data_IF_238011388637
#
_entry.id   IF_238011388637
#
_cell.length_a   1.000
_cell.length_b   1.000
_cell.length_c   1.000
_cell.angle_alpha   90.00
_cell.angle_beta   90.00
_cell.angle_gamma   90.00
#
_symmetry.space_group_name_H-M   'P 1'
#
loop_
_entity.id
_entity.type
_entity.pdbx_description
1 polymer ?
#
# COMPACT_ATOMS: atom_id res chain seq x y z
N UNK A 1 -20.36 -7.13 12.87
CA UNK A 1 -20.83 -6.14 13.91
C UNK A 1 -20.64 -6.89 15.30
N UNK A 2 -20.00 -5.74 16.20
CA UNK A 2 -19.00 -5.95 17.75
C UNK A 2 -20.28 -5.58 18.31
N UNK A 3 -20.64 -6.32 19.34
CA UNK A 3 -21.83 -6.12 20.31
C UNK A 3 -21.13 -5.36 21.39
N UNK A 4 -21.53 -4.80 22.64
CA UNK A 4 -20.94 -4.69 23.86
C UNK A 4 -21.99 -5.62 25.25
N UNK A 5 -21.29 -5.57 25.99
CA UNK A 5 -21.90 -6.45 27.56
C UNK A 5 -23.24 -6.18 27.48
N UNK A 6 -23.68 -5.15 27.01
CA UNK A 6 -25.32 -4.82 27.37
C UNK A 6 -26.28 -5.02 25.86
N UNK A 7 -25.59 -5.89 24.72
CA UNK A 7 -25.93 -6.27 23.49
C UNK A 7 -26.11 -4.97 22.57
N UNK A 8 -25.69 -3.41 23.05
CA UNK A 8 -25.37 -2.79 22.17
C UNK A 8 -24.29 -2.67 21.13
N UNK A 9 -24.87 -2.19 19.91
CA UNK A 9 -23.62 -2.00 18.85
C UNK A 9 -23.01 -1.26 19.42
N UNK A 10 -21.48 -1.33 19.52
CA UNK A 10 -20.29 -0.24 19.39
C UNK A 10 -19.53 -0.37 18.22
N UNK A 11 -19.59 -1.32 17.34
CA UNK A 11 -19.13 -1.73 16.12
C UNK A 11 -18.91 -2.37 15.11
N UNK A 12 -18.99 -1.56 13.70
CA UNK A 12 -19.39 -2.53 12.30
C UNK A 12 -18.32 -3.13 11.89
N UNK A 13 -17.36 -4.25 11.74
CA UNK A 13 -16.19 -4.40 11.05
C UNK A 13 -16.74 -4.64 9.70
N UNK A 14 -16.23 -4.39 8.74
CA UNK A 14 -16.15 -4.87 7.18
C UNK A 14 -17.20 -4.58 6.26
N UNK A 15 -17.73 -3.29 6.30
CA UNK A 15 -18.06 -2.17 4.99
C UNK A 15 -16.20 -1.37 5.17
N UNK A 16 -15.91 -1.92 4.86
CA UNK A 16 -14.55 -1.29 3.85
C UNK A 16 -15.29 -0.33 3.12
N UNK A 17 -15.25 0.88 3.66
CA UNK A 17 -15.89 2.12 2.90
C UNK A 17 -14.25 2.26 2.27
N UNK A 18 -14.24 1.33 1.00
CA UNK A 18 -13.67 1.76 0.51
C UNK A 18 -13.42 3.02 -0.70
N UNK A 19 -13.47 4.40 -0.05
CA UNK A 19 -13.96 4.85 -1.19
C UNK A 19 -12.14 5.26 -2.17
N UNK A 20 -12.75 4.59 -3.42
CA UNK A 20 -12.40 4.54 -4.73
C UNK A 20 -11.86 6.18 -5.11
N UNK A 21 -10.58 6.81 -5.62
CA UNK A 21 -10.51 7.54 -6.50
C UNK A 21 -9.81 7.02 -7.75
N UNK A 22 -10.39 7.84 -8.37
CA UNK A 22 -10.05 7.94 -10.21
C UNK A 22 -8.60 8.61 -10.49
N UNK A 23 -7.94 8.37 -11.30
CA UNK A 23 -6.20 8.49 -11.36
C UNK A 23 -6.49 10.00 -12.10
N UNK A 24 -6.98 10.53 -12.07
CA UNK A 24 -7.49 12.35 -12.31
C UNK A 24 -7.60 12.98 -10.87
N UNK A 25 -8.34 12.05 -9.95
CA UNK A 25 -8.01 12.71 -8.44
C UNK A 25 -7.17 12.68 -7.92
N UNK A 26 -5.71 11.48 -8.46
CA UNK A 26 -4.48 11.28 -8.12
C UNK A 26 -3.49 12.96 -8.03
N UNK A 27 -2.71 13.27 -6.90
CA UNK A 27 -1.93 14.55 -7.19
C UNK A 27 -0.92 13.76 -7.99
N UNK A 28 -0.59 14.85 -8.70
CA UNK A 28 0.73 14.15 -9.82
C UNK A 28 1.70 13.46 -8.78
N UNK A 29 2.39 14.35 -7.87
CA UNK A 29 3.66 13.98 -6.84
C UNK A 29 3.13 12.39 -6.34
N UNK A 30 2.21 12.03 -6.01
CA UNK A 30 1.52 10.43 -5.23
C UNK A 30 2.32 9.66 -6.74
N UNK A 31 1.36 9.90 -8.04
CA UNK A 31 1.78 9.26 -9.30
C UNK A 31 3.17 8.88 -9.56
N UNK A 32 4.13 9.88 -9.63
CA UNK A 32 5.49 10.13 -9.40
C UNK A 32 6.20 9.52 -8.68
N UNK A 33 5.68 9.33 -7.38
CA UNK A 33 6.64 8.58 -6.16
C UNK A 33 6.31 7.58 -6.33
N UNK A 34 5.09 6.88 -6.54
CA UNK A 34 4.76 5.41 -7.37
C UNK A 34 5.46 4.88 -8.11
N UNK A 35 5.50 5.67 -9.05
CA UNK A 35 6.28 5.24 -10.74
C UNK A 35 7.86 5.25 -10.70
N UNK A 36 8.52 5.92 -9.65
CA UNK A 36 9.74 6.12 -9.54
C UNK A 36 10.42 5.34 -8.65
N UNK A 37 9.52 4.62 -7.91
CA UNK A 37 10.00 3.80 -6.69
C UNK A 37 9.32 2.31 -7.09
N UNK A 38 8.32 2.15 -7.60
CA UNK A 38 8.19 0.53 -8.35
C UNK A 38 8.23 0.31 -9.57
N UNK A 39 8.18 1.43 -10.34
CA UNK A 39 8.56 0.92 -12.05
C UNK A 39 8.58 2.46 -13.25
N UNK A 40 9.82 3.11 -12.95
CA UNK A 40 10.07 3.60 -13.25
C UNK A 40 10.00 4.08 -15.02
N UNK A 41 10.03 3.41 -15.63
CA UNK A 41 9.71 3.01 -16.90
C UNK A 41 8.14 2.68 -17.30
N UNK A 42 7.25 2.76 -16.33
CA UNK A 42 5.92 2.04 -16.17
C UNK A 42 5.32 2.66 -17.64
N UNK A 43 5.40 3.87 -18.11
CA UNK A 43 4.87 4.16 -19.53
C UNK A 43 5.51 3.97 -21.02
N UNK A 44 6.59 3.23 -20.16
CA UNK A 44 7.63 2.75 -21.77
C UNK A 44 7.57 1.55 -21.88
N UNK A 45 6.69 0.56 -21.39
CA UNK A 45 7.01 -0.98 -21.59
C UNK A 45 4.93 -1.86 -21.54
N UNK A 46 4.28 -2.20 -21.86
CA UNK A 46 3.86 -2.92 -22.59
C UNK A 46 3.33 -3.58 -21.23
N UNK A 47 3.71 -3.93 -19.94
CA UNK A 47 3.45 -5.35 -18.91
C UNK A 47 4.29 -5.92 -18.07
N UNK A 48 5.43 -5.57 -18.78
CA UNK A 48 6.92 -6.53 -18.68
C UNK A 48 8.05 -5.53 -19.39
N UNK A 49 9.04 -4.89 -18.52
CA UNK A 49 10.10 -4.72 -18.44
C UNK A 49 11.09 -5.49 -18.83
N UNK A 50 11.26 -5.77 -20.15
CA UNK A 50 12.53 -6.77 -20.46
C UNK A 50 14.19 -6.75 -19.30
N UNK A 51 14.79 -5.39 -20.00
CA UNK A 51 15.81 -4.62 -19.11
C UNK A 51 16.14 -4.79 -18.21
N UNK A 52 15.01 -4.18 -17.14
CA UNK A 52 15.32 -4.15 -15.39
C UNK A 52 14.71 -5.86 -15.28
N UNK A 53 14.17 -6.53 -15.87
CA UNK A 53 13.81 -8.30 -15.48
C UNK A 53 15.65 -8.57 -15.28
N UNK A 54 16.31 -8.72 -17.05
CA UNK A 54 17.52 -9.00 -17.03
C UNK A 54 18.57 -7.54 -15.84
N UNK A 55 18.80 -7.07 -15.92
CA UNK A 55 19.31 -6.38 -14.83
C UNK A 55 19.16 -7.05 -13.43
N UNK A 56 17.91 -7.03 -12.85
CA UNK A 56 17.51 -7.59 -11.68
C UNK A 56 18.36 -8.88 -11.59
N UNK A 57 17.91 -9.83 -12.13
CA UNK A 57 18.50 -11.55 -12.44
C UNK A 57 19.93 -11.28 -12.70
N UNK A 58 20.29 -10.60 -13.08
CA UNK A 58 22.07 -10.70 -13.12
C UNK A 58 22.42 -10.44 -12.25
N UNK A 59 21.95 -9.01 -11.04
CA UNK A 59 22.22 -8.77 -10.05
C UNK A 59 22.19 -9.91 -8.71
N UNK A 60 21.46 -10.52 -9.35
CA UNK A 60 20.80 -11.21 -8.12
C UNK A 60 22.20 -12.35 -8.44
N UNK A 61 22.29 -12.78 -9.53
CA UNK A 61 23.07 -13.99 -9.49
C UNK A 61 24.86 -13.65 -9.55
N UNK A 62 25.02 -11.85 -9.29
CA UNK A 62 26.13 -11.33 -9.08
C UNK A 62 26.45 -11.07 -7.38
N UNK A 63 25.48 -11.37 -6.49
CA UNK A 63 25.15 -11.01 -5.51
C UNK A 63 24.87 -9.86 -5.06
N UNK A 64 24.86 -9.18 -5.48
CA UNK A 64 24.15 -8.10 -5.84
C UNK A 64 22.73 -7.08 -5.40
N UNK A 65 23.03 -7.03 -3.93
CA UNK A 65 21.29 -6.67 -2.73
C UNK A 65 20.52 -5.54 -4.09
N UNK A 66 21.41 -4.90 -4.20
CA UNK A 66 20.80 -3.39 -4.58
C UNK A 66 20.20 -3.69 -6.18
N UNK A 67 20.58 -4.75 -7.10
CA UNK A 67 19.72 -4.76 -8.23
C UNK A 67 18.31 -4.23 -8.52
N UNK A 68 17.55 -4.14 -7.32
CA UNK A 68 16.54 -4.04 -7.47
C UNK A 68 15.07 -4.89 -8.08
N UNK A 69 13.92 -4.34 -7.84
CA UNK A 69 12.83 -5.45 -8.25
C UNK A 69 12.56 -5.71 -9.55
N UNK A 70 12.69 -6.94 -10.02
CA UNK A 70 11.67 -7.05 -11.23
C UNK A 70 10.99 -7.07 -11.80
N UNK A 71 9.73 -7.05 -10.63
CA UNK A 71 8.32 -6.80 -10.97
C UNK A 71 7.74 -5.46 -11.70
N UNK A 72 6.80 -4.98 -12.57
CA UNK A 72 6.40 -4.52 -13.39
C UNK A 72 5.09 -3.90 -12.16
N UNK A 73 4.53 -2.33 -12.04
CA UNK A 73 2.99 -2.29 -11.80
C UNK A 73 1.82 -3.24 -11.82
N UNK A 74 1.86 -3.23 -13.70
CA UNK A 74 1.07 -4.23 -13.93
C UNK A 74 1.25 -6.11 -13.42
N UNK A 75 2.64 -6.19 -13.37
CA UNK A 75 2.71 -7.48 -12.49
C UNK A 75 1.96 -7.76 -10.76
N UNK A 76 2.25 -6.90 -10.36
CA UNK A 76 2.08 -6.25 -9.21
C UNK A 76 0.29 -6.58 -8.95
N UNK A 77 -0.20 -5.68 -10.03
CA UNK A 77 -2.11 -5.83 -10.17
C UNK A 77 -2.32 -6.88 -10.38
N UNK A 78 -1.78 -7.85 -11.60
CA UNK A 78 -2.31 -9.12 -11.77
C UNK A 78 -2.25 -10.25 -10.32
N UNK A 79 -0.89 -10.09 -9.55
CA UNK A 79 -0.90 -10.79 -8.67
C UNK A 79 -1.61 -10.56 -7.00
N UNK A 80 -1.90 -8.97 -6.91
CA UNK A 80 -2.72 -8.94 -6.06
C UNK A 80 -4.38 -9.18 -6.45
N UNK A 81 -4.93 -9.30 -7.72
CA UNK A 81 -5.87 -9.31 -8.30
C UNK A 81 -6.74 -10.46 -8.68
N UNK A 82 -5.73 -11.45 -9.08
CA UNK A 82 -6.06 -12.55 -10.01
C UNK A 82 -5.28 -13.65 -9.56
N UNK A 83 -4.29 -13.72 -8.90
CA UNK A 83 -3.53 -14.71 -8.24
C UNK A 83 -3.81 -15.18 -6.72
N UNK A 84 -3.55 -16.64 -6.65
CA UNK A 84 -4.22 -16.49 -4.90
C UNK A 84 -2.17 -16.71 -4.35
N UNK A 85 -2.17 -15.61 -3.55
CA UNK A 85 -0.97 -15.26 -3.30
C UNK A 85 0.26 -16.65 -2.23
N UNK A 86 -0.79 -17.79 -2.30
CA UNK A 86 0.00 -18.52 -1.82
C UNK A 86 1.55 -19.51 -1.60
N UNK A 87 1.61 -19.11 -3.18
CA UNK A 87 3.04 -19.65 -3.47
C UNK A 87 4.52 -18.96 -4.18
N UNK A 88 5.08 -18.29 -3.25
CA UNK A 88 6.34 -17.37 -3.39
C UNK A 88 7.60 -18.29 -3.38
N UNK A 89 8.14 -19.51 -3.58
CA UNK A 89 8.90 -20.54 -3.72
C UNK A 89 9.12 -21.40 -4.18
N UNK A 90 10.14 -21.90 -4.63
CA UNK A 90 10.80 -23.12 -5.38
C UNK A 90 10.31 -22.70 -7.46
N UNK A 91 10.47 -24.17 -7.50
CA UNK A 91 9.57 -24.04 -9.33
C UNK A 91 8.52 -23.44 -9.08
N UNK A 92 7.68 -23.86 -8.34
CA UNK A 92 6.42 -23.02 -8.56
C UNK A 92 5.52 -21.68 -8.33
N UNK A 93 6.65 -20.74 -7.56
CA UNK A 93 7.17 -19.39 -7.72
C UNK A 93 7.57 -19.10 -8.95
N UNK A 94 8.30 -19.70 -9.61
CA UNK A 94 8.78 -19.52 -11.02
C UNK A 94 7.55 -19.15 -12.11
N UNK A 95 6.91 -20.87 -12.30
CA UNK A 95 6.09 -20.81 -13.01
C UNK A 95 5.15 -19.59 -12.51
N UNK A 96 4.45 -18.86 -11.40
CA UNK A 96 3.73 -18.10 -11.04
C UNK A 96 4.28 -16.79 -11.78
N UNK A 97 5.75 -16.64 -11.36
CA UNK A 97 6.07 -15.76 -12.30
C UNK A 97 6.16 -15.51 -13.48
N UNK A 98 6.01 -16.35 -14.38
CA UNK A 98 5.47 -16.04 -15.80
C UNK A 98 3.65 -15.99 -16.08
N UNK A 99 3.74 -16.77 -15.42
CA UNK A 99 1.68 -16.61 -15.40
C UNK A 99 1.45 -14.85 -15.40
N UNK A 100 2.33 -14.14 -14.36
CA UNK A 100 2.12 -13.04 -13.93
C UNK A 100 2.25 -11.93 -15.04
N UNK A 101 3.57 -12.06 -16.04
CA UNK A 101 4.35 -11.57 -17.24
C UNK A 101 3.03 -11.98 -18.27
N UNK A 102 2.65 -13.46 -18.32
CA UNK A 102 1.94 -13.25 -19.16
C UNK A 102 0.35 -12.74 -18.98
N UNK A 103 -0.21 -12.81 -18.06
CA UNK A 103 -1.78 -12.17 -17.38
C UNK A 103 -1.38 -10.34 -17.85
N UNK A 104 -0.48 -10.00 -17.00
CA UNK A 104 0.46 -8.77 -17.22
C UNK A 104 0.25 -7.91 -18.57
N UNK A 105 0.90 -9.22 -19.56
CA UNK A 105 1.61 -8.29 -20.98
C UNK A 105 0.46 -8.49 -21.63
N UNK A 106 -0.42 -10.00 -22.20
CA UNK A 106 -1.66 -10.51 -23.12
C UNK A 106 -3.21 -10.50 -22.06
N UNK A 107 -3.25 -10.02 -21.08
CA UNK A 107 -4.50 -9.89 -20.66
C UNK A 107 -4.56 -8.21 -19.98
N UNK A 108 -3.79 -8.08 -19.19
CA UNK A 108 -4.13 -6.28 -17.93
C UNK A 108 -3.88 -5.54 -19.51
N UNK A 109 -2.78 -5.63 -19.93
CA UNK A 109 -2.15 -3.88 -20.86
C UNK A 109 -2.78 -4.51 -22.10
N UNK A 110 -3.99 -5.05 -22.48
CA UNK A 110 -4.48 -5.34 -24.31
C UNK A 110 -6.13 -4.43 -23.65
N UNK A 111 -6.41 -4.18 -22.27
CA UNK A 111 -7.61 -4.33 -21.87
C UNK A 111 -7.89 -2.99 -21.14
N UNK A 112 -6.38 -2.50 -20.20
CA UNK A 112 -6.83 -1.18 -19.34
C UNK A 112 -5.61 -0.65 -19.98
N UNK A 113 -6.18 0.91 -19.99
CA UNK A 113 -4.74 2.21 -20.01
C UNK A 113 -3.98 1.78 -19.16
N UNK A 114 -2.77 2.41 -19.24
CA UNK A 114 -1.92 2.82 -17.86
C UNK A 114 -3.06 3.38 -16.25
N UNK A 115 -3.48 4.58 -17.07
CA UNK A 115 -3.60 5.35 -15.75
C UNK A 115 -4.96 4.02 -15.09
N UNK A 116 -5.55 3.56 -15.61
CA UNK A 116 -6.47 2.47 -14.99
C UNK A 116 -5.88 1.40 -14.70
N UNK A 117 -4.92 0.84 -14.28
CA UNK A 117 -3.17 0.43 -13.84
C UNK A 117 -3.22 0.91 -12.65
N UNK A 118 -3.05 1.73 -12.60
CA UNK A 118 -2.54 2.79 -11.55
C UNK A 118 -3.38 3.02 -10.49
N UNK A 119 -4.72 2.91 -11.36
CA UNK A 119 -6.18 3.68 -10.39
C UNK A 119 -6.27 2.13 -9.35
N UNK A 120 -6.34 0.82 -10.54
CA UNK A 120 -6.15 -0.42 -9.60
C UNK A 120 -5.19 -0.69 -8.31
N UNK A 121 -3.91 -0.08 -8.75
CA UNK A 121 -2.89 -0.41 -7.83
C UNK A 121 -2.83 0.44 -6.41
N UNK A 122 -3.15 1.60 -7.04
CA UNK A 122 -3.62 2.17 -5.67
C UNK A 122 -4.65 2.10 -4.58
N UNK A 123 -6.09 1.97 -5.14
CA UNK A 123 -6.99 1.70 -4.71
C UNK A 123 -7.33 0.06 -4.04
N UNK A 124 -6.57 -0.44 -4.57
CA UNK A 124 -6.49 -2.24 -4.19
C UNK A 124 -4.99 -2.63 -3.07
N UNK A 125 -4.48 -1.93 -2.64
CA UNK A 125 -3.04 -2.07 -2.40
C UNK A 125 -3.15 -2.24 -0.74
N UNK A 126 -2.96 -3.02 -0.05
CA UNK A 126 -2.83 -2.78 1.62
C UNK A 126 -1.94 -1.86 1.93
N UNK A 127 -2.10 -1.39 2.38
CA UNK A 127 -0.98 0.04 3.31
C UNK A 127 -1.19 0.46 5.15
N UNK A 128 -1.36 -1.40 5.67
CA UNK A 128 -1.26 -1.27 6.72
C UNK A 128 -2.27 -1.53 7.92
N UNK A 129 -2.43 -2.45 9.08
CA UNK A 129 -3.28 -2.66 9.81
C UNK A 129 -4.69 -3.04 9.06
N UNK A 130 -5.55 -2.56 8.47
CA UNK A 130 -6.85 -3.05 8.00
C UNK A 130 -7.18 -1.90 6.57
N UNK A 131 -6.61 -1.21 6.71
CA UNK A 131 -6.21 -0.10 5.47
C UNK A 131 -5.96 -0.57 3.68
N UNK A 132 -7.06 -0.64 3.18
CA UNK A 132 -6.56 -0.89 1.54
C UNK A 132 -6.77 0.77 0.98
N UNK A 133 -6.12 0.97 -0.04
CA UNK A 133 -6.39 1.96 -1.17
C UNK A 133 -5.82 3.35 -0.33
N UNK A 134 -4.99 4.14 -1.37
CA UNK A 134 -4.09 5.69 -1.34
C UNK A 134 -5.46 6.72 0.14
N UNK A 135 -6.84 6.25 -0.42
CA UNK A 135 -7.56 7.49 0.14
C UNK A 135 -7.70 7.04 1.46
N UNK A 136 -8.08 6.06 1.70
CA UNK A 136 -8.33 5.27 3.54
C UNK A 136 -6.71 5.62 4.25
N UNK A 137 -6.07 5.13 3.57
CA UNK A 137 -4.09 5.49 4.04
C UNK A 137 -4.04 7.25 3.96
N UNK A 138 -4.51 7.86 3.45
CA UNK A 138 -4.00 9.32 3.43
C UNK A 138 -4.76 10.14 4.89
N UNK A 139 -6.33 9.33 4.92
CA UNK A 139 -6.79 9.79 6.19
C UNK A 139 -6.75 9.31 7.48
N UNK A 140 -6.12 8.07 6.78
CA UNK A 140 -5.54 7.52 8.08
C UNK A 140 -4.39 8.08 9.00
N UNK A 141 -3.37 8.18 8.13
CA UNK A 141 -2.35 8.95 8.59
C UNK A 141 -2.00 10.11 8.68
N UNK A 142 -2.64 11.10 7.82
CA UNK A 142 -2.93 12.34 7.81
C UNK A 142 -3.52 13.40 8.37
N UNK A 143 -4.57 12.72 8.14
CA UNK A 143 -6.33 12.88 8.03
C UNK A 143 -6.71 14.27 7.10
N UNK A 144 -6.38 13.93 6.31
CA UNK A 144 -6.73 14.63 4.95
C UNK A 144 -6.77 13.51 3.24
N UNK A 145 -7.76 13.97 2.25
CA UNK A 145 -7.98 13.39 1.28
C UNK A 145 -6.46 13.05 0.30
N UNK A 146 -6.30 12.10 -0.23
CA UNK A 146 -5.01 12.25 -0.87
C UNK A 146 -4.77 13.16 -2.15
N UNK A 147 -5.78 13.70 -2.43
CA UNK A 147 -5.83 15.15 -3.23
C UNK A 147 -5.23 16.23 -3.01
N UNK A 148 -4.70 16.20 -1.33
CA UNK A 148 -4.33 17.63 -0.57
C UNK A 148 -2.85 16.97 -0.24
N UNK A 149 -2.29 15.56 -0.43
CA UNK A 149 -1.04 15.25 -0.41
C UNK A 149 0.40 16.43 -0.53
N UNK A 150 0.88 16.35 0.09
CA UNK A 150 2.34 17.37 -0.02
C UNK A 150 3.64 16.27 -0.30
N UNK A 151 4.51 16.65 -0.80
CA UNK A 151 5.90 15.77 -1.29
C UNK A 151 6.27 14.58 -0.75
N UNK A 152 5.86 15.44 0.97
CA UNK A 152 6.45 14.36 1.67
C UNK A 152 5.66 13.43 2.13
N UNK A 153 4.64 13.96 2.02
CA UNK A 153 3.86 12.61 2.52
C UNK A 153 2.92 11.72 1.47
N UNK A 154 3.26 12.29 0.28
CA UNK A 154 3.02 11.56 -0.87
C UNK A 154 4.31 10.80 -0.69
N UNK A 155 5.51 11.17 -0.78
CA UNK A 155 6.56 10.02 -0.56
C UNK A 155 6.62 8.76 0.44
N UNK A 156 6.33 9.26 1.71
CA UNK A 156 5.98 8.23 3.05
C UNK A 156 4.78 7.01 2.38
N UNK A 157 3.44 7.77 1.99
CA UNK A 157 2.47 6.49 1.39
C UNK A 157 3.31 5.80 0.20
N UNK A 158 3.90 6.11 -0.70
CA UNK A 158 4.42 5.33 -1.98
C UNK A 158 5.36 4.50 -1.21
N UNK A 159 6.03 4.98 0.02
CA UNK A 159 7.35 4.32 0.03
C UNK A 159 6.73 2.84 1.15
N UNK A 160 5.72 2.91 1.59
CA UNK A 160 4.43 1.85 2.12
C UNK A 160 3.95 1.26 1.20
N UNK A 161 3.91 1.08 -0.16
CA UNK A 161 3.69 -0.30 -0.56
C UNK A 161 4.74 -1.51 -0.45
N UNK A 162 5.59 -1.05 -0.59
CA UNK A 162 6.90 -2.19 -0.29
C UNK A 162 7.07 -2.94 1.06
N UNK A 163 6.35 -2.47 2.20
CA UNK A 163 6.26 -3.09 3.39
C UNK A 163 5.13 -2.32 4.54
N UNK A 164 4.05 -2.29 4.12
CA UNK A 164 3.36 -1.38 5.38
C UNK A 164 3.15 -1.44 6.61
N UNK A 165 3.32 -2.23 7.33
CA UNK A 165 3.35 -2.40 8.36
C UNK A 165 4.75 -2.13 9.26
N UNK A 166 6.23 -2.55 8.56
CA UNK A 166 7.24 -1.81 8.40
C UNK A 166 7.43 -0.16 8.80
N UNK A 167 6.96 0.43 7.75
CA UNK A 167 6.77 1.94 7.43
C UNK A 167 5.89 2.56 7.36
N UNK A 168 4.77 2.09 8.49
CA UNK A 168 3.52 3.14 8.76
C UNK A 168 4.29 3.95 9.80
N UNK A 169 3.54 5.50 9.57
CA UNK A 169 4.17 6.57 10.22
C UNK A 169 3.24 6.79 11.46
N UNK A 170 2.59 6.49 12.02
CA UNK A 170 2.31 6.22 12.95
C UNK A 170 2.68 5.52 14.37
N UNK A 171 3.23 4.34 13.74
CA UNK A 171 4.07 3.19 14.44
C UNK A 171 5.61 3.27 14.31
N UNK A 172 5.87 3.70 13.42
CA UNK A 172 7.44 3.50 12.90
C UNK A 172 7.74 4.62 12.16
N UNK A 173 7.84 5.92 12.67
CA UNK A 173 8.13 7.20 12.22
C UNK A 173 9.45 7.33 11.85
N UNK A 174 10.59 6.59 12.14
CA UNK A 174 11.61 6.67 11.99
C UNK A 174 12.44 5.83 10.32
N UNK A 175 11.89 4.82 10.52
CA UNK A 175 11.80 3.24 9.23
C UNK A 175 10.67 4.35 8.16
N UNK A 176 9.98 4.74 8.39
CA UNK A 176 9.18 5.83 7.21
C UNK A 176 9.69 7.05 6.79
N UNK A 177 10.49 7.48 7.85
CA UNK A 177 11.48 8.67 7.36
C UNK A 177 12.76 8.51 6.35
N UNK A 178 12.83 7.32 6.99
CA UNK A 178 14.42 6.67 6.05
C UNK A 178 13.76 6.20 4.54
N UNK A 179 12.87 5.56 4.86
CA UNK A 179 12.05 5.01 3.32
C UNK A 179 11.76 5.66 2.48
N UNK A 180 10.73 7.62 3.15
CA UNK A 180 10.45 8.32 2.70
C UNK A 180 11.97 9.16 1.66
N UNK A 181 13.17 9.15 2.24
CA UNK A 181 14.38 9.60 2.15
C UNK A 181 14.96 8.56 0.60
N UNK A 182 15.04 7.04 0.41
CA UNK A 182 14.74 6.40 -0.88
C UNK A 182 13.64 7.05 -1.70
N UNK A 183 12.65 7.02 -1.10
CA UNK A 183 11.68 7.43 -2.41
C UNK A 183 12.09 8.76 -2.88
N UNK A 184 11.92 9.68 -2.32
CA UNK A 184 12.51 11.13 -2.71
C UNK A 184 14.06 11.49 -3.79
N UNK A 185 14.61 10.21 -3.56
CA UNK A 185 16.07 9.92 -3.99
C UNK A 185 15.60 9.59 -5.51
N UNK A 186 14.83 8.89 -5.07
CA UNK A 186 13.87 8.33 -6.72
C UNK A 186 13.81 8.71 -7.61
N UNK A 187 12.97 9.56 -7.06
CA UNK A 187 11.95 10.82 -7.56
C UNK A 187 13.22 11.60 -8.37
N UNK A 188 14.11 12.15 -7.50
CA UNK A 188 14.98 13.32 -8.18
C UNK A 188 15.66 12.51 -9.39
N UNK A 189 16.38 10.93 -9.02
CA UNK A 189 17.25 10.50 -9.78
C UNK A 189 16.10 10.09 -10.98
N UNK A 190 15.26 10.30 -11.27
CA UNK A 190 14.52 10.19 -12.66
C UNK A 190 13.43 11.62 -12.90
N UNK A 191 14.34 12.67 -12.12
CA UNK A 191 13.62 14.09 -12.83
C UNK A 191 12.66 14.27 -12.58
N UNK A 192 11.52 13.51 -11.74
CA UNK A 192 10.65 14.05 -11.04
C UNK A 192 10.19 15.71 -10.31
N UNK A 193 11.37 15.70 -9.29
CA UNK A 193 11.83 16.93 -8.30
C UNK A 193 13.19 17.45 -8.01
N UNK A 194 13.74 18.02 -7.82
CA UNK A 194 14.72 19.26 -7.99
C UNK A 194 15.66 18.84 -6.34
N UNK A 195 17.05 18.40 -6.34
CA UNK A 195 17.78 18.63 -5.72
C UNK A 195 17.24 19.06 -4.01
N UNK A 196 16.51 20.58 -4.11
CA UNK A 196 15.98 21.47 -3.27
C UNK A 196 15.14 21.12 -2.87
N UNK A 197 13.67 20.39 -3.61
CA UNK A 197 12.69 19.66 -3.21
C UNK A 197 13.03 18.51 -2.47
N UNK A 198 13.49 17.89 -2.79
CA UNK A 198 13.90 16.53 -2.01
C UNK A 198 14.53 16.94 -0.51
N UNK A 199 15.62 18.05 -0.69
CA UNK A 199 15.79 18.76 0.61
C UNK A 199 14.77 19.04 1.69
N UNK A 200 13.56 19.74 0.88
CA UNK A 200 13.33 20.64 2.00
C UNK A 200 12.42 19.38 2.30
N UNK A 201 11.66 18.28 1.21
CA UNK A 201 10.62 17.55 2.22
C UNK A 201 11.08 16.63 3.13
N UNK A 202 12.77 15.83 2.52
CA UNK A 202 13.54 15.49 4.10
C UNK A 202 13.50 16.33 5.22
N UNK A 203 13.41 17.31 5.43
CA UNK A 203 13.98 18.23 6.42
C UNK A 203 12.40 18.14 7.44
N UNK A 204 11.24 17.62 6.81
CA UNK A 204 9.84 17.69 7.51
C UNK A 204 9.52 16.43 8.66
N UNK A 205 9.58 16.37 9.70
CA UNK A 205 9.48 15.56 10.98
C UNK A 205 8.37 14.69 10.02
N UNK A 206 8.43 13.17 10.45
CA UNK A 206 7.23 12.50 9.87
C UNK A 206 6.24 12.67 11.18
N UNK A 207 6.76 12.80 12.10
CA UNK A 207 5.40 12.92 13.38
C UNK A 207 4.71 14.28 13.09
N UNK A 208 5.18 15.29 12.83
CA UNK A 208 4.59 16.30 12.52
C UNK A 208 3.57 16.34 11.36
N UNK A 209 3.41 15.35 10.13
CA UNK A 209 2.45 15.22 9.37
C UNK A 209 1.76 14.23 9.60
N UNK A 210 1.63 13.22 10.51
CA UNK A 210 0.85 12.40 10.88
C UNK A 210 -0.33 13.04 11.45
N UNK A 211 -1.40 12.27 11.64
CA UNK A 211 -2.62 13.27 11.91
C UNK A 211 -2.68 12.90 13.53
N UNK A 212 -2.79 13.61 14.76
CA UNK A 212 -3.17 13.47 15.88
C UNK A 212 -4.66 12.85 16.07
N UNK A 213 -4.58 11.44 17.15
CA UNK A 213 -5.59 10.99 17.66
C UNK A 213 -7.22 11.80 17.64
N UNK A 214 -6.77 13.03 18.09
CA UNK A 214 -7.97 14.18 18.10
C UNK A 214 -8.27 14.48 16.94
N UNK A 215 -7.40 14.24 15.45
CA UNK A 215 -8.10 14.39 14.02
C UNK A 215 -8.93 13.34 13.36
N UNK A 216 -8.52 12.23 13.81
CA UNK A 216 -9.08 10.95 13.36
C UNK A 216 -10.16 10.86 14.34
N UNK A 217 -11.45 10.36 13.10
CA UNK A 217 -12.89 9.71 13.77
C UNK A 217 -12.36 8.20 13.72
N UNK A 218 -11.54 7.97 14.59
CA UNK A 218 -10.74 6.87 15.06
C UNK A 218 -12.06 6.43 16.40
N UNK A 219 -12.45 5.03 15.98
CA UNK A 219 -13.28 4.44 17.23
C UNK A 219 -12.29 4.74 18.72
N UNK A 220 -13.19 5.10 19.50
CA UNK A 220 -12.95 5.05 20.52
C UNK A 220 -12.07 3.54 21.16
N UNK A 221 -12.85 2.80 20.55
CA UNK A 221 -12.50 1.66 21.42
C UNK A 221 -11.62 0.75 20.09
N UNK A 222 -10.74 1.05 19.63
CA UNK A 222 -10.20 0.73 18.22
C UNK A 222 -9.32 -0.34 18.70
N UNK A 223 -8.41 0.09 19.90
CA UNK A 223 -7.36 -1.09 20.19
C UNK A 223 -8.20 -2.55 21.16
N UNK A 224 -9.16 -2.43 21.21
CA UNK A 224 -10.25 -3.34 21.84
C UNK A 224 -10.29 -3.87 20.98
N UNK A 225 -11.61 -3.23 19.67
CA UNK A 225 -11.60 -4.01 18.80
C UNK A 225 -10.20 -4.76 17.92
N UNK A 226 -9.32 -4.31 17.54
CA UNK A 226 -8.23 -5.13 17.03
C UNK A 226 -8.20 -6.34 17.96
N UNK A 227 -7.94 -6.21 19.31
CA UNK A 227 -7.93 -7.33 19.94
C UNK A 227 -9.09 -8.22 19.73
N UNK A 228 -9.91 -8.27 19.68
CA UNK A 228 -11.29 -8.82 19.80
C UNK A 228 -11.00 -9.69 17.86
N UNK A 229 -10.67 -8.72 17.25
CA UNK A 229 -10.18 -9.73 15.70
C UNK A 229 -9.00 -10.30 15.76
N UNK A 230 -8.18 -10.24 16.46
CA UNK A 230 -7.14 -11.14 16.95
C UNK A 230 -7.19 -12.51 17.04
N UNK A 231 -8.21 -12.30 18.16
CA UNK A 231 -8.80 -13.32 19.39
C UNK A 231 -9.58 -14.23 18.38
N UNK A 232 -10.80 -13.85 17.14
CA UNK A 232 -11.32 -14.03 16.49
C UNK A 232 -10.57 -15.05 15.23
N UNK A 233 -9.38 -13.97 14.65
CA UNK A 233 -8.83 -15.01 13.47
C UNK A 233 -8.55 -16.15 13.72
N UNK A 234 -7.52 -16.26 15.16
CA UNK A 234 -6.64 -17.13 16.27
C UNK A 234 -7.21 -18.14 16.32
N UNK A 235 -8.76 -18.19 17.23
CA UNK A 235 -9.45 -19.28 18.13
C UNK A 235 -10.42 -19.72 16.85
N UNK A 236 -10.54 -19.40 15.86
CA UNK A 236 -11.62 -19.78 14.73
C UNK A 236 -10.99 -19.77 13.81
N UNK A 237 -9.87 -19.57 12.63
CA UNK A 237 -9.46 -19.14 12.04
C UNK A 237 -10.31 -18.62 10.37
N UNK A 238 -11.47 -17.96 11.63
CA UNK A 238 -11.84 -16.70 10.20
C UNK A 238 -11.43 -15.57 10.61
N UNK A 239 -11.90 -14.65 8.90
CA UNK A 239 -11.25 -13.22 8.88
C UNK A 239 -12.63 -12.22 9.40
N UNK A 240 -12.71 -11.95 10.33
CA UNK A 240 -13.64 -10.84 10.99
C UNK A 240 -14.25 -9.66 9.99
N UNK A 241 -13.26 -9.17 9.00
CA UNK A 241 -13.70 -8.06 8.13
C UNK A 241 -14.21 -8.79 6.87
N UNK A 242 -14.19 -10.32 6.24
CA UNK A 242 -14.61 -10.47 5.17
C UNK A 242 -15.36 -11.31 5.50
N UNK A 243 -15.64 -12.26 6.49
CA UNK A 243 -16.73 -13.45 6.97
C UNK A 243 -17.66 -12.34 8.12
N UNK A 244 -19.58 -12.40 7.03
CA UNK A 244 -20.07 -12.06 8.06
C UNK A 244 -20.48 -12.62 9.53
N UNK A 245 -20.12 -12.14 10.69
CA UNK A 245 -20.28 -12.50 12.15
C UNK A 245 -20.62 -11.28 12.86
N UNK A 246 -21.40 -11.79 13.78
CA UNK A 246 -22.32 -11.18 15.01
C UNK A 246 -21.25 -11.71 16.44
N UNK A 247 -20.50 -10.56 16.64
CA UNK A 247 -19.51 -11.08 18.04
C UNK A 247 -19.68 -10.16 18.91
N UNK A 248 -20.39 -11.01 20.16
CA UNK A 248 -20.73 -10.60 21.44
C UNK A 248 -19.56 -10.29 22.42
N UNK A 249 -19.03 -9.05 23.23
CA UNK A 249 -17.56 -8.85 23.65
C UNK A 249 -18.08 -8.44 25.59
N UNK A 250 -17.16 -8.80 26.06
CA UNK A 250 -17.21 -7.94 27.73
C UNK A 250 -17.14 -6.32 27.70
N UNK A 251 -17.06 -5.71 26.50
CA UNK A 251 -16.76 -4.49 26.85
C UNK A 251 -18.02 -3.70 27.15
N UNK A 252 -17.18 -2.38 28.66
CA UNK A 252 -18.38 -1.80 28.78
C UNK A 252 -18.03 -0.46 28.49
N UNK A 253 -19.31 0.18 27.69
CA UNK A 253 -18.74 1.25 27.61
C UNK A 253 -19.84 2.34 28.39
N UNK A 254 -20.29 2.19 29.44
CA UNK A 254 -21.01 3.68 29.98
C UNK A 254 -19.69 3.82 30.77
#
# INVERSE_FOLDING_TARGET
ILYDKDDKQFAKLGSEKREKVTYDQLPEVLVDAIIATEDSRFFQHNGFDAPRFFKAVLGQIAGNPDAGGASTLSMQVVKTSFTDAKVDSGMAGIIRKFEDIYLAVFKLEKVYTKEQIIEFYVNNHFLGGNIYGVEEASRAYFGKSVTELNLSEAAILAGMFKSPNAYKPTTNPQNAANRRTTVLYLMRKHGYITKEEEAIANAIPVESLTATSANLNVNPYQGYIDTVVNEVKDKYGVNPYTTPLLVYTNLDIN
#
